data_IF_620492684503
#
_entry.id   IF_620492684503
#
_cell.length_a   1.000
_cell.length_b   1.000
_cell.length_c   1.000
_cell.angle_alpha   90.00
_cell.angle_beta   90.00
_cell.angle_gamma   90.00
#
_symmetry.space_group_name_H-M   'P 1'
#
loop_
_entity.id
_entity.type
_entity.pdbx_description
1 polymer ?
#
# COMPACT_ATOMS: atom_id res chain seq x y z
N UNK A 1 -17.98 2.04 15.18
CA UNK A 1 -17.24 1.03 14.63
C UNK A 1 -16.48 1.51 13.17
N UNK A 2 -15.31 2.42 13.53
CA UNK A 2 -14.21 2.25 12.51
C UNK A 2 -12.98 1.25 12.80
N UNK A 3 -12.74 0.52 11.89
CA UNK A 3 -11.69 -0.16 11.11
C UNK A 3 -10.86 0.91 11.35
N UNK A 4 -9.74 0.33 11.53
CA UNK A 4 -8.50 1.25 10.97
C UNK A 4 -7.43 -0.52 10.68
N UNK A 5 -7.19 -0.40 9.27
CA UNK A 5 -6.36 -1.46 8.54
C UNK A 5 -4.51 -0.88 8.99
N UNK A 6 -3.93 -1.94 9.31
CA UNK A 6 -2.89 -1.39 9.43
C UNK A 6 -1.54 -1.44 8.41
N UNK A 7 -1.35 -0.11 7.91
CA UNK A 7 -0.58 0.48 6.89
C UNK A 7 0.54 -0.40 5.89
N UNK A 8 1.06 -1.40 6.97
CA UNK A 8 2.12 -2.06 6.73
C UNK A 8 1.23 -3.81 6.05
N UNK A 9 0.12 -3.83 6.30
CA UNK A 9 -0.42 -5.07 5.99
C UNK A 9 -0.84 -4.61 4.85
N UNK A 10 -1.42 -3.67 4.47
CA UNK A 10 -1.98 -3.35 3.34
C UNK A 10 -0.83 -3.35 2.15
N UNK A 11 0.47 -2.81 2.28
CA UNK A 11 1.28 -2.56 1.49
C UNK A 11 2.00 -3.81 1.15
N UNK A 12 2.27 -4.99 2.20
CA UNK A 12 2.68 -6.45 2.07
C UNK A 12 1.94 -6.88 0.83
N UNK A 13 0.56 -6.58 1.44
CA UNK A 13 -0.31 -7.32 0.24
C UNK A 13 -0.59 -6.71 -0.76
N UNK A 14 -0.04 -5.79 -1.34
CA UNK A 14 -0.08 -4.84 -2.18
C UNK A 14 0.86 -5.39 -3.14
N UNK A 15 2.39 -5.37 -2.39
CA UNK A 15 3.36 -5.99 -2.75
C UNK A 15 3.44 -7.30 -3.19
N UNK A 16 2.96 -8.45 -2.24
CA UNK A 16 2.56 -9.80 -2.49
C UNK A 16 1.89 -9.51 -3.94
N UNK A 17 0.62 -9.05 -3.91
CA UNK A 17 -0.32 -9.00 -5.41
C UNK A 17 0.29 -8.33 -6.38
N UNK A 18 1.09 -7.30 -6.25
CA UNK A 18 1.77 -6.47 -7.59
C UNK A 18 2.72 -6.47 -8.04
N UNK A 19 3.92 -6.99 -6.75
CA UNK A 19 5.18 -6.96 -7.07
C UNK A 19 5.78 -7.87 -6.25
N UNK A 20 5.61 -9.64 -6.95
CA UNK A 20 5.78 -10.42 -6.15
C UNK A 20 7.77 -10.72 -6.14
N UNK A 21 8.30 -10.57 -6.66
CA UNK A 21 10.12 -10.21 -7.30
C UNK A 21 10.43 -9.24 -6.43
N UNK A 22 9.73 -8.30 -5.65
CA UNK A 22 10.39 -7.10 -4.75
C UNK A 22 10.38 -8.05 -3.67
N UNK A 23 9.32 -8.47 -2.98
CA UNK A 23 9.54 -9.36 -1.71
C UNK A 23 10.15 -10.22 -1.04
N UNK A 24 10.56 -10.85 -2.36
CA UNK A 24 11.59 -12.09 -2.71
C UNK A 24 13.23 -11.46 -2.15
N UNK A 25 13.14 -10.47 -2.38
CA UNK A 25 14.89 -9.49 -2.27
C UNK A 25 14.93 -8.95 -0.63
N UNK A 26 14.11 -9.42 0.33
CA UNK A 26 13.47 -8.34 1.55
C UNK A 26 13.81 -8.81 2.46
N UNK A 27 13.91 -10.34 2.58
CA UNK A 27 14.43 -11.08 3.46
C UNK A 27 16.19 -11.71 4.36
N UNK A 28 16.60 -10.41 4.83
CA UNK A 28 17.46 -10.15 6.13
C UNK A 28 17.55 -8.95 7.30
N UNK A 29 17.10 -9.47 8.04
CA UNK A 29 17.50 -9.11 9.39
C UNK A 29 16.30 -7.94 10.01
N UNK A 30 15.27 -8.03 10.20
CA UNK A 30 15.65 -7.15 11.97
C UNK A 30 15.11 -8.28 12.93
N UNK A 31 16.03 -8.14 14.11
CA UNK A 31 15.61 -8.94 15.36
C UNK A 31 15.46 -8.05 16.75
N UNK A 32 14.59 -7.88 16.89
CA UNK A 32 14.14 -7.11 18.18
C UNK A 32 12.84 -7.93 18.57
N UNK A 33 12.58 -8.68 19.55
CA UNK A 33 12.08 -9.32 20.72
C UNK A 33 10.68 -9.19 20.91
N UNK A 34 9.87 -9.60 20.38
CA UNK A 34 8.84 -10.44 21.48
C UNK A 34 8.16 -11.62 21.09
N UNK A 35 8.21 -12.84 22.37
CA UNK A 35 7.09 -13.98 21.81
C UNK A 35 6.02 -13.36 22.78
N UNK A 36 4.80 -14.06 22.75
CA UNK A 36 4.53 -15.58 22.15
C UNK A 36 3.41 -16.16 21.79
N UNK A 37 3.61 -17.40 21.75
CA UNK A 37 2.60 -18.35 21.62
C UNK A 37 1.87 -18.62 19.75
N UNK A 38 2.33 -20.15 19.01
CA UNK A 38 1.65 -20.97 18.57
C UNK A 38 0.27 -20.53 17.58
N UNK A 39 0.50 -20.92 16.56
CA UNK A 39 -0.18 -21.58 15.58
C UNK A 39 0.67 -21.96 14.31
N UNK A 40 0.78 -22.86 14.52
CA UNK A 40 1.69 -23.85 13.45
C UNK A 40 0.69 -24.06 11.69
N UNK A 41 0.68 -22.65 11.12
CA UNK A 41 0.14 -23.27 9.74
C UNK A 41 1.52 -23.16 8.70
N UNK A 42 1.43 -24.64 8.17
CA UNK A 42 2.29 -25.10 6.76
C UNK A 42 2.09 -24.37 6.00
N UNK A 43 3.63 -23.47 6.01
CA UNK A 43 3.70 -22.69 5.22
C UNK A 43 5.11 -23.78 3.96
N UNK A 44 4.31 -24.22 3.04
CA UNK A 44 5.01 -24.59 1.53
C UNK A 44 6.52 -24.28 1.39
N UNK A 45 7.79 -24.96 1.29
CA UNK A 45 8.80 -24.85 0.82
C UNK A 45 8.45 -24.65 -0.44
N UNK A 46 9.06 -23.72 -1.19
CA UNK A 46 9.70 -23.22 -2.25
C UNK A 46 10.51 -23.01 -2.10
N UNK A 47 11.81 -23.78 -2.52
CA UNK A 47 12.51 -24.23 -3.06
C UNK A 47 13.17 -22.73 -4.18
N UNK A 48 14.36 -21.63 -3.46
CA UNK A 48 14.29 -20.77 -4.92
C UNK A 48 16.04 -21.10 -4.25
N UNK A 49 16.07 -21.91 -5.98
CA UNK A 49 17.94 -21.94 -6.66
C UNK A 49 18.09 -20.42 -6.43
N UNK A 50 19.38 -19.96 -5.48
CA UNK A 50 20.07 -18.96 -5.75
C UNK A 50 21.03 -18.54 -7.01
N UNK A 51 20.76 -17.90 -7.67
CA UNK A 51 21.16 -17.51 -8.86
C UNK A 51 22.38 -15.58 -8.82
N UNK A 52 23.08 -15.19 -8.23
CA UNK A 52 23.76 -14.48 -7.85
C UNK A 52 23.97 -14.14 -9.03
N UNK A 53 23.52 -12.79 -10.19
CA UNK A 53 24.01 -12.00 -10.67
C UNK A 53 23.72 -10.86 -10.53
N UNK A 54 24.53 -9.81 -10.15
CA UNK A 54 24.39 -8.68 -9.84
C UNK A 54 24.03 -7.65 -10.98
N UNK A 55 22.84 -7.70 -11.93
CA UNK A 55 22.22 -7.28 -12.79
C UNK A 55 20.56 -6.96 -11.84
N UNK A 56 20.95 -4.99 -11.37
CA UNK A 56 19.45 -4.65 -10.53
C UNK A 56 18.69 -4.93 -11.84
N UNK A 57 17.56 -5.56 -12.29
CA UNK A 57 16.93 -5.40 -12.69
C UNK A 57 15.56 -4.54 -12.64
N UNK A 58 15.48 -3.34 -13.40
CA UNK A 58 14.63 -2.28 -12.81
C UNK A 58 13.11 -3.14 -11.87
N UNK A 59 12.98 -2.24 -11.05
CA UNK A 59 11.65 -2.48 -10.07
C UNK A 59 10.70 -2.80 -10.95
N UNK A 60 10.10 -4.07 -10.87
CA UNK A 60 8.98 -4.25 -12.06
C UNK A 60 7.51 -4.29 -11.22
N UNK A 61 6.75 -4.00 -11.34
CA UNK A 61 5.24 -4.30 -11.03
C UNK A 61 4.23 -4.88 -12.16
N UNK A 62 3.35 -5.11 -11.42
CA UNK A 62 2.33 -5.50 -12.93
C UNK A 62 1.31 -4.36 -13.22
N UNK A 63 1.26 -3.16 -12.16
CA UNK A 63 0.33 -2.14 -12.29
C UNK A 63 1.09 -1.01 -12.74
N UNK A 64 1.08 -0.12 -13.88
CA UNK A 64 1.52 1.15 -13.62
C UNK A 64 1.05 2.22 -12.87
N UNK A 65 0.07 2.51 -12.05
CA UNK A 65 -1.25 3.50 -11.72
C UNK A 65 -1.66 2.92 -10.63
N UNK A 66 -1.65 3.44 -9.12
CA UNK A 66 -2.29 2.96 -8.16
C UNK A 66 -3.07 4.54 -7.67
N UNK A 67 -4.23 4.06 -7.16
CA UNK A 67 -5.37 5.53 -7.10
C UNK A 67 -5.51 5.22 -5.89
N UNK A 68 -5.42 6.35 -4.69
CA UNK A 68 -5.98 6.00 -3.13
C UNK A 68 -6.39 8.02 -2.90
N UNK A 69 -6.98 7.55 -1.71
CA UNK A 69 -7.19 8.67 -0.74
C UNK A 69 -6.22 9.72 -0.79
N UNK A 70 -6.65 10.73 -0.29
CA UNK A 70 -5.79 11.58 0.11
C UNK A 70 -5.32 11.19 1.90
N UNK A 71 -4.19 12.45 2.36
CA UNK A 71 -3.67 12.16 3.68
C UNK A 71 -5.09 11.88 4.74
N UNK A 72 -5.80 13.05 4.49
CA UNK A 72 -6.82 13.43 5.55
C UNK A 72 -7.79 12.14 5.07
N UNK A 73 -7.65 11.45 4.09
CA UNK A 73 -8.63 10.51 3.97
C UNK A 73 -10.16 11.41 3.76
N UNK A 74 -11.10 11.10 2.50
CA UNK A 74 -12.69 11.25 2.56
C UNK A 74 -13.15 11.13 3.92
N UNK A 75 -13.87 12.58 4.20
CA UNK A 75 -14.69 12.67 5.64
C UNK A 75 -13.79 12.21 7.00
N UNK A 76 -12.42 12.35 6.85
CA UNK A 76 -11.32 12.14 8.07
C UNK A 76 -11.62 10.86 8.30
N UNK A 77 -11.97 9.87 7.55
CA UNK A 77 -12.23 8.39 7.66
C UNK A 77 -11.53 7.67 7.90
N UNK A 78 -10.99 6.72 9.31
CA UNK A 78 -9.95 5.85 9.34
C UNK A 78 -9.59 5.27 8.48
N UNK A 79 -10.66 4.22 7.84
CA UNK A 79 -10.47 3.59 7.05
C UNK A 79 -9.54 3.93 5.76
N UNK A 80 -9.98 5.01 5.25
CA UNK A 80 -9.30 6.14 3.84
C UNK A 80 -8.35 6.73 4.36
N UNK A 81 -7.53 6.59 5.78
CA UNK A 81 -6.42 6.99 6.04
C UNK A 81 -5.48 6.26 5.82
N UNK A 82 -5.99 4.76 6.08
CA UNK A 82 -5.17 3.93 6.28
C UNK A 82 -4.78 3.41 4.59
N UNK A 83 -5.37 3.54 4.05
CA UNK A 83 -5.15 3.37 2.55
C UNK A 83 -3.93 4.23 2.00
N UNK A 84 -4.17 5.25 2.05
CA UNK A 84 -3.05 6.39 2.01
C UNK A 84 -1.86 5.95 2.72
N UNK A 85 -1.65 5.36 3.74
CA UNK A 85 -0.66 5.09 4.40
C UNK A 85 0.03 4.02 3.55
N UNK A 86 -1.11 2.61 3.53
CA UNK A 86 -0.70 1.33 3.06
C UNK A 86 -0.09 1.50 1.47
N UNK A 87 -0.63 2.40 0.49
CA UNK A 87 -0.26 2.45 -1.05
C UNK A 87 1.26 3.04 -0.45
N UNK A 88 1.46 4.12 0.34
CA UNK A 88 3.10 4.77 0.66
C UNK A 88 4.18 3.68 1.06
N UNK A 89 3.45 2.79 1.78
CA UNK A 89 4.41 1.57 2.69
C UNK A 89 4.31 0.87 1.26
N UNK A 90 3.86 0.35 0.07
CA UNK A 90 3.72 -0.57 -1.16
C UNK A 90 4.81 0.23 -1.91
N UNK A 91 4.83 1.65 -2.36
CA UNK A 91 5.71 2.36 -2.68
C UNK A 91 6.98 1.63 -1.86
N UNK A 92 7.53 1.91 -0.89
CA UNK A 92 8.54 1.86 -0.06
C UNK A 92 9.27 0.56 -0.50
N UNK A 93 8.17 -0.58 -0.41
CA UNK A 93 8.49 -1.65 -0.47
C UNK A 93 9.01 -2.24 -1.91
N UNK A 94 8.47 -1.47 -2.84
CA UNK A 94 8.80 -1.61 -4.20
C UNK A 94 10.26 -0.66 -4.32
N UNK A 95 10.15 0.17 -3.98
CA UNK A 95 12.09 1.05 -4.14
C UNK A 95 13.03 0.54 -3.23
N UNK A 96 12.84 -0.36 -2.53
CA UNK A 96 13.32 -0.68 -1.71
C UNK A 96 14.70 -1.65 -2.20
N UNK A 97 16.16 -0.87 -2.59
CA UNK A 97 17.00 -1.54 -3.04
C UNK A 97 17.58 -0.78 -4.76
N UNK A 98 16.51 -0.29 -5.13
CA UNK A 98 16.44 0.36 -6.58
C UNK A 98 16.72 1.93 -6.36
N UNK A 99 17.19 2.51 -5.68
CA UNK A 99 16.79 4.16 -5.65
C UNK A 99 17.77 4.88 -6.85
N UNK A 100 18.19 4.00 -7.60
CA UNK A 100 18.72 4.43 -9.06
C UNK A 100 17.44 4.49 -10.03
N UNK A 101 16.46 3.88 -9.72
CA UNK A 101 15.66 4.08 -11.15
C UNK A 101 14.38 4.47 -10.79
N UNK A 102 13.75 4.86 -11.75
CA UNK A 102 12.25 5.44 -11.35
C UNK A 102 11.40 4.53 -11.15
N UNK A 103 10.08 5.26 -10.32
CA UNK A 103 9.21 4.15 -9.61
C UNK A 103 8.20 4.05 -10.81
N UNK A 104 8.23 2.43 -11.03
CA UNK A 104 7.25 1.80 -12.07
C UNK A 104 5.79 2.02 -12.00
N UNK A 105 5.42 2.98 -10.31
CA UNK A 105 3.96 2.60 -10.55
C UNK A 105 3.82 4.46 -9.79
N UNK A 106 2.75 4.88 -10.72
CA UNK A 106 2.63 6.30 -10.33
C UNK A 106 1.43 6.39 -9.08
N UNK A 107 1.45 7.22 -8.76
CA UNK A 107 0.34 7.12 -7.25
C UNK A 107 -0.55 8.50 -7.30
N UNK A 108 -1.73 8.37 -7.64
CA UNK A 108 -2.49 9.49 -7.21
C UNK A 108 -3.62 9.12 -6.27
N UNK A 109 -3.80 10.76 -5.66
CA UNK A 109 -4.88 10.76 -4.82
C UNK A 109 -5.73 11.69 -5.57
N UNK A 110 -7.04 11.16 -4.46
CA UNK A 110 -8.04 11.65 -4.55
C UNK A 110 -8.29 12.53 -3.57
N UNK A 111 -8.10 13.96 -3.95
CA UNK A 111 -8.27 14.82 -3.17
C UNK A 111 -9.63 15.10 -2.43
N UNK A 112 -10.01 15.24 -0.93
CA UNK A 112 -10.75 15.18 -0.36
C UNK A 112 -11.60 16.82 -0.91
N UNK A 113 -12.37 16.82 -1.42
CA UNK A 113 -13.24 18.10 -1.41
C UNK A 113 -13.76 18.52 -0.49
N UNK A 114 -14.05 20.01 -0.54
CA UNK A 114 -14.76 20.18 0.66
C UNK A 114 -16.15 19.82 0.99
N UNK A 115 -16.57 19.39 2.34
CA UNK A 115 -18.43 18.63 2.45
C UNK A 115 -18.67 19.22 2.24
N UNK A 116 -18.56 20.94 2.17
CA UNK A 116 -19.76 22.10 2.09
C UNK A 116 -20.45 21.70 0.68
N UNK A 117 -19.68 21.55 -0.39
CA UNK A 117 -20.25 21.14 -1.46
C UNK A 117 -21.23 19.83 -1.84
N UNK A 118 -20.61 18.75 -0.85
CA UNK A 118 -21.33 17.40 -0.77
C UNK A 118 -22.68 17.28 -0.16
N UNK A 119 -22.95 18.80 0.32
CA UNK A 119 -24.19 18.65 1.30
C UNK A 119 -24.93 20.00 0.55
N UNK A 120 -24.17 20.82 0.17
CA UNK A 120 -24.89 21.93 -0.48
C UNK A 120 -26.55 21.59 -1.76
N UNK A 121 -25.77 20.13 -2.51
CA UNK A 121 -26.70 19.90 -2.99
C UNK A 121 -28.01 19.46 -2.25
N UNK A 122 -28.21 19.36 -1.23
CA UNK A 122 -29.58 18.86 -0.21
C UNK A 122 -29.92 20.25 -0.58
N UNK A 123 -29.46 21.22 -0.58
CA UNK A 123 -30.18 22.36 -0.38
C UNK A 123 -30.40 23.58 -1.79
N UNK A 124 -29.57 22.22 -2.47
CA UNK A 124 -29.79 22.67 -4.19
C UNK A 124 -30.92 21.63 -4.45
N UNK A 125 -31.79 21.80 -3.89
CA UNK A 125 -33.45 21.64 -4.04
C UNK A 125 -34.36 22.91 -4.42
N UNK A 126 -34.38 22.84 -5.62
CA UNK A 126 -35.16 24.36 -6.30
C UNK A 126 -36.33 24.31 -5.44
N UNK A 127 -36.51 25.41 -4.46
CA UNK A 127 -37.38 25.86 -3.72
C UNK A 127 -38.66 26.32 -4.66
N UNK A 128 -39.94 25.42 -4.92
CA UNK A 128 -40.53 25.90 -6.14
C UNK A 128 -41.51 27.01 -5.41
N UNK A 129 -40.71 28.13 -5.88
CA UNK A 129 -41.57 29.22 -5.68
C UNK A 129 -43.05 29.49 -6.91
#
# INVERSE_FOLDING_TARGET
MTTEWSATAVGSLLATAFAPGAVANGTHDDSTSSKPASTQRRRASIRTNGSTNGHTSPPSASIDVLLTFDKSGVSHHPNHRSLYHGARAFLQILMKGNESHPCPVDLYTLTTTNVVRKYLGVFDAPIKI
#
